data_IF_438505930761
#
_entry.id   IF_438505930761
#
_cell.length_a   1.000
_cell.length_b   1.000
_cell.length_c   1.000
_cell.angle_alpha   90.00
_cell.angle_beta   90.00
_cell.angle_gamma   90.00
#
_symmetry.space_group_name_H-M   'P 1'
#
loop_
_entity.id
_entity.type
_entity.pdbx_description
1 polymer ?
#
# COMPACT_ATOMS: atom_id res chain seq x y z
N UNK A 1 -16.20 45.80 -3.10
CA UNK A 1 -16.55 44.56 -3.76
C UNK A 1 -15.64 44.56 -4.62
N UNK A 2 -14.84 43.45 -3.71
CA UNK A 2 -13.45 42.56 -4.74
C UNK A 2 -13.83 41.40 -5.11
N UNK A 3 -13.82 41.38 -6.34
CA UNK A 3 -13.70 39.83 -7.02
C UNK A 3 -12.90 39.14 -6.89
N UNK A 4 -12.19 38.46 -6.11
CA UNK A 4 -10.56 37.57 -6.57
C UNK A 4 -11.38 36.15 -7.17
N UNK A 5 -10.58 35.98 -8.63
CA UNK A 5 -10.77 34.73 -8.92
C UNK A 5 -9.93 33.80 -8.48
N UNK A 6 -10.43 32.65 -7.86
CA UNK A 6 -9.90 31.71 -6.87
C UNK A 6 -9.18 31.07 -8.29
N UNK A 7 -7.92 30.78 -8.48
CA UNK A 7 -7.12 29.88 -9.19
C UNK A 7 -7.49 28.81 -8.59
N UNK A 8 -7.91 27.76 -9.41
CA UNK A 8 -8.08 26.07 -8.63
C UNK A 8 -6.54 25.75 -9.57
N UNK A 9 -5.16 26.14 -8.56
CA UNK A 9 -4.26 25.41 -8.75
C UNK A 9 -4.15 23.83 -8.41
N UNK A 10 -5.06 23.27 -9.59
CA UNK A 10 -4.66 21.80 -9.51
C UNK A 10 -3.62 21.04 -9.50
N UNK A 11 -3.33 21.11 -8.06
CA UNK A 11 -2.40 20.21 -7.98
C UNK A 11 -2.56 18.66 -8.39
N UNK A 12 -1.95 18.64 -9.81
CA UNK A 12 -1.28 17.23 -9.87
C UNK A 12 -0.31 17.25 -9.02
N UNK A 13 -0.96 16.47 -8.40
CA UNK A 13 0.09 15.47 -6.58
C UNK A 13 0.34 14.42 -7.68
N UNK A 14 1.02 14.13 -8.77
CA UNK A 14 1.21 12.19 -8.79
C UNK A 14 1.01 11.78 -7.36
N UNK A 15 0.33 10.96 -7.05
CA UNK A 15 0.05 11.06 -6.06
C UNK A 15 1.65 9.63 -5.36
N UNK A 16 2.21 10.23 -4.41
CA UNK A 16 3.33 9.15 -3.75
C UNK A 16 2.28 8.21 -3.65
N UNK A 17 2.21 6.74 -4.32
CA UNK A 17 1.77 5.78 -3.90
C UNK A 17 0.86 5.27 -2.10
N UNK A 18 0.40 5.14 -1.91
CA UNK A 18 -0.42 5.40 -0.70
C UNK A 18 -0.51 4.05 -0.49
N UNK A 19 0.89 3.71 0.00
CA UNK A 19 0.67 2.49 0.76
C UNK A 19 -0.31 2.80 2.03
N UNK A 20 -1.43 2.80 2.12
CA UNK A 20 -2.21 2.45 3.58
C UNK A 20 -1.49 2.20 5.04
N UNK A 21 -1.37 3.25 5.68
CA UNK A 21 -0.26 3.06 6.86
C UNK A 21 -0.88 1.77 8.02
N UNK A 22 0.84 0.94 7.14
CA UNK A 22 0.66 -0.22 8.50
C UNK A 22 0.17 -0.07 9.52
N UNK A 23 -0.41 -1.26 9.83
CA UNK A 23 -1.44 -1.49 10.77
C UNK A 23 -0.45 -1.17 12.28
N UNK A 24 -1.66 -0.73 13.23
CA UNK A 24 -1.40 -0.40 14.67
C UNK A 24 -0.23 -1.13 15.39
N UNK A 25 1.37 -0.79 15.26
CA UNK A 25 2.01 -1.38 15.74
C UNK A 25 2.71 -3.12 14.49
N UNK A 26 2.66 -2.44 13.60
CA UNK A 26 3.24 -3.11 12.43
C UNK A 26 4.17 -2.19 11.61
N UNK A 27 5.48 -2.81 10.88
CA UNK A 27 6.00 -1.97 9.96
C UNK A 27 6.10 -2.46 8.65
N UNK A 28 5.91 -1.77 7.73
CA UNK A 28 5.83 -2.19 6.53
C UNK A 28 7.15 -2.21 5.60
N UNK A 29 7.69 -2.83 4.99
CA UNK A 29 8.74 -2.85 4.14
C UNK A 29 8.72 -3.24 2.86
N UNK A 30 9.32 -2.11 2.16
CA UNK A 30 9.01 -2.10 0.45
C UNK A 30 10.42 -2.34 -0.06
N UNK A 31 11.67 -2.82 0.86
CA UNK A 31 12.96 -2.98 0.32
C UNK A 31 12.58 -3.96 -1.45
N UNK A 32 12.48 -4.62 -1.44
CA UNK A 32 11.83 -5.81 -2.61
C UNK A 32 10.87 -4.79 -3.85
N UNK A 33 11.51 -5.05 -5.09
CA UNK A 33 10.05 -4.43 -6.17
C UNK A 33 9.25 -5.24 -6.09
N UNK A 34 7.62 -4.63 -6.16
CA UNK A 34 6.88 -5.67 -6.35
C UNK A 34 6.30 -6.62 -5.69
N UNK A 35 6.64 -6.24 -4.25
CA UNK A 35 6.04 -6.51 -3.29
C UNK A 35 6.03 -5.69 -1.63
N UNK A 36 5.40 -6.12 -0.94
CA UNK A 36 4.97 -5.58 0.58
C UNK A 36 5.09 -6.39 1.52
N UNK A 37 5.97 -6.33 2.20
CA UNK A 37 5.88 -7.16 4.10
C UNK A 37 5.78 -6.51 4.78
N UNK A 38 4.84 -6.58 5.92
CA UNK A 38 4.42 -6.13 6.99
C UNK A 38 4.91 -7.41 8.12
N UNK A 39 5.65 -6.38 8.72
CA UNK A 39 6.05 -7.43 10.27
C UNK A 39 5.31 -6.67 11.54
N UNK A 40 4.68 -7.52 12.08
CA UNK A 40 3.60 -6.97 13.10
C UNK A 40 4.34 -7.82 14.29
N UNK A 41 4.14 -6.53 15.63
CA UNK A 41 4.84 -7.75 16.93
C UNK A 41 3.87 -8.50 17.24
N UNK A 42 3.59 -9.26 18.37
CA UNK A 42 3.06 -10.33 18.81
C UNK A 42 1.80 -8.85 19.68
N UNK A 43 0.34 -9.91 19.21
CA UNK A 43 -0.90 -9.02 19.87
C UNK A 43 -1.00 -7.70 18.71
N UNK A 44 -0.06 -7.11 18.28
CA UNK A 44 -0.42 -6.47 16.91
C UNK A 44 -1.00 -6.67 15.62
N UNK A 45 -1.74 -6.20 14.68
CA UNK A 45 -2.19 -6.28 13.55
C UNK A 45 -2.76 -7.61 13.47
N UNK A 46 -3.38 -8.37 14.47
CA UNK A 46 -4.15 -9.31 14.75
C UNK A 46 -5.20 -9.35 13.53
N UNK A 47 -5.42 -10.54 12.40
CA UNK A 47 -6.48 -10.38 11.37
C UNK A 47 -6.17 -9.05 10.36
N UNK A 48 -4.95 -8.92 10.43
CA UNK A 48 -4.34 -8.02 9.55
C UNK A 48 -3.50 -8.10 8.34
N UNK A 49 -3.29 -7.93 7.43
CA UNK A 49 -2.95 -8.73 6.23
C UNK A 49 -1.97 -7.69 5.01
N UNK A 50 -0.55 -7.77 4.58
CA UNK A 50 -0.05 -7.07 3.65
C UNK A 50 -1.01 -6.67 2.92
N UNK A 51 -0.48 -5.31 1.77
CA UNK A 51 -1.82 -4.76 1.12
C UNK A 51 -1.18 -4.15 0.11
N UNK A 52 -0.78 -4.90 -1.21
CA UNK A 52 0.04 -4.40 -2.19
C UNK A 52 -1.36 -3.58 -3.70
N UNK A 53 -1.03 -2.55 -4.09
CA UNK A 53 -1.83 -2.52 -5.42
C UNK A 53 -0.57 -2.37 -6.32
N UNK A 54 -0.70 -3.14 -7.63
CA UNK A 54 -0.25 -3.78 -8.47
C UNK A 54 -0.85 -3.14 -10.18
N UNK A 55 0.29 -2.64 -11.06
CA UNK A 55 -0.45 -2.49 -12.03
C UNK A 55 0.00 -3.53 -13.06
N UNK A 56 -0.93 -4.20 -13.95
CA UNK A 56 -0.56 -5.29 -15.38
C UNK A 56 0.21 -3.84 -16.61
N UNK A 57 0.33 -4.82 -17.19
CA UNK A 57 1.01 -4.45 -18.97
C UNK A 57 -0.04 -3.39 -19.28
N UNK A 58 -1.61 -3.46 -19.45
CA UNK A 58 -2.76 -2.64 -19.66
C UNK A 58 -2.83 -2.06 -18.92
N UNK A 59 -2.53 -1.57 -18.06
CA UNK A 59 -2.85 -0.27 -16.70
C UNK A 59 -3.44 -0.74 -16.14
N UNK A 60 -4.72 -1.86 -15.70
CA UNK A 60 -5.38 -2.29 -14.88
C UNK A 60 -4.74 -2.73 -13.42
N UNK A 61 -5.31 -2.19 -12.60
CA UNK A 61 -5.09 -1.99 -10.73
C UNK A 61 -5.17 -3.17 -10.97
N UNK A 62 -4.33 -3.89 -10.00
CA UNK A 62 -4.92 -5.39 -9.26
C UNK A 62 -4.39 -5.01 -7.77
N UNK A 63 -5.62 -5.18 -6.70
CA UNK A 63 -4.87 -5.60 -5.23
C UNK A 63 -4.49 -6.91 -5.14
N UNK A 64 -3.37 -7.16 -4.41
CA UNK A 64 -2.77 -8.68 -4.09
C UNK A 64 -2.74 -8.14 -2.63
N UNK A 65 -3.44 -9.36 -1.97
CA UNK A 65 -3.41 -9.48 -0.14
C UNK A 65 -2.70 -10.51 -0.08
N UNK A 66 -1.81 -10.07 1.07
CA UNK A 66 -1.06 -11.64 1.67
C UNK A 66 -1.55 -12.29 2.80
N UNK A 67 -1.28 -13.23 3.41
CA UNK A 67 -1.99 -13.75 4.29
C UNK A 67 -2.27 -13.18 5.78
N UNK A 68 -3.13 -13.77 6.65
CA UNK A 68 -3.33 -12.69 7.78
C UNK A 68 -2.14 -12.67 8.84
N UNK A 69 -1.88 -12.14 9.68
CA UNK A 69 -0.92 -11.94 10.66
C UNK A 69 -1.53 -12.71 11.82
N UNK A 70 -1.03 -13.14 12.80
CA UNK A 70 -1.76 -14.36 14.08
C UNK A 70 -1.73 -13.39 15.03
N UNK A 71 -2.12 -13.80 16.13
CA UNK A 71 -2.34 -13.47 17.42
C UNK A 71 -0.62 -13.09 17.89
N UNK A 72 -0.06 -14.37 17.34
CA UNK A 72 0.94 -14.35 17.97
C UNK A 72 2.11 -13.40 17.29
N UNK A 73 1.88 -12.43 16.73
CA UNK A 73 2.05 -11.42 15.55
C UNK A 73 2.88 -12.09 14.41
N UNK A 74 3.69 -11.59 13.91
CA UNK A 74 4.55 -12.29 12.61
C UNK A 74 4.43 -11.15 11.61
N UNK A 75 5.01 -12.08 10.24
CA UNK A 75 4.60 -11.54 8.97
C UNK A 75 4.06 -11.44 8.13
N UNK A 76 3.25 -10.47 7.54
CA UNK A 76 2.41 -11.02 6.40
C UNK A 76 3.36 -10.13 4.83
N UNK A 77 2.79 -10.98 3.65
CA UNK A 77 3.41 -10.54 2.37
C UNK A 77 2.72 -10.82 1.24
N UNK A 78 2.82 -9.73 0.77
CA UNK A 78 1.86 -9.33 -0.54
C UNK A 78 2.56 -9.09 -2.02
N UNK A 79 2.36 -9.77 -2.89
CA UNK A 79 3.59 -9.64 -4.25
C UNK A 79 2.68 -9.91 -4.89
N UNK A 80 3.16 -8.94 -5.92
CA UNK A 80 2.36 -8.04 -7.65
C UNK A 80 2.23 -9.83 -8.24
N UNK A 81 1.57 -10.23 -9.05
CA UNK A 81 1.55 -11.19 -9.81
C UNK A 81 2.74 -11.20 -11.28
N UNK A 82 2.59 -12.45 -11.73
CA UNK A 82 4.01 -12.37 -12.91
C UNK A 82 3.90 -11.03 -14.24
N UNK A 83 4.52 -9.86 -14.83
CA UNK A 83 3.48 -9.20 -15.17
C UNK A 83 3.19 -7.82 -15.00
N UNK A 84 2.83 -7.31 -13.33
CA UNK A 84 2.58 -6.79 -12.76
C UNK A 84 3.54 -5.68 -11.95
N UNK A 85 3.35 -4.61 -12.05
CA UNK A 85 4.46 -3.32 -11.58
C UNK A 85 3.82 -3.07 -9.96
N UNK A 86 4.20 -2.34 -8.76
CA UNK A 86 4.05 -1.85 -7.50
C UNK A 86 5.13 -1.83 -6.84
N UNK A 87 5.12 -1.33 -5.98
CA UNK A 87 3.58 -0.42 -5.20
C UNK A 87 3.46 0.55 -5.83
N UNK A 88 2.10 0.65 -6.59
CA UNK A 88 1.31 2.22 -7.79
C UNK A 88 0.94 2.83 -6.74
#
# INVERSE_FOLDING_TARGET
MVWLPTIVCSAFVSGIAAADPPPAGCSSDYAVPNQLTITCEPGAGVGQHAYIRCRDIGGVLHTRIGTTVGADGGWSRAVCATGEYGPV
#
